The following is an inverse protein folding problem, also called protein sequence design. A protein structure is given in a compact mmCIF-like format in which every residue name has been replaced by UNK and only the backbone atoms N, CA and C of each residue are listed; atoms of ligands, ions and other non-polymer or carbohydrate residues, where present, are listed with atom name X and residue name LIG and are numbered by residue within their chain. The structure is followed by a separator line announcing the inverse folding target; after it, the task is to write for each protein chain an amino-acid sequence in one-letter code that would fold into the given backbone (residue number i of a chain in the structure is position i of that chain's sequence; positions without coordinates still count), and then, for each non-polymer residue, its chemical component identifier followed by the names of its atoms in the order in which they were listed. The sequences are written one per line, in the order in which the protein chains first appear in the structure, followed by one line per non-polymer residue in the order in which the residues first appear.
data_IF_934192838227
#
_entry.id   IF_934192838227
#
_cell.length_a   1.000
_cell.length_b   1.000
_cell.length_c   1.000
_cell.angle_alpha   90.00
_cell.angle_beta   90.00
_cell.angle_gamma   90.00
#
_symmetry.space_group_name_H-M   'P 1'
#
loop_
_entity.id
_entity.type
_entity.pdbx_description
1 polymer ?
#
# COMPACT_ATOMS: atom_id res chain seq x y z
N UNK A 1 20.15 49.59 -30.10
CA UNK A 1 19.37 49.60 -28.87
C UNK A 1 18.44 48.16 -28.71
N UNK A 2 17.57 48.06 -27.58
CA UNK A 2 16.62 47.23 -27.82
C UNK A 2 15.50 47.87 -27.16
N UNK A 3 14.00 47.73 -27.61
CA UNK A 3 13.54 48.58 -27.36
C UNK A 3 11.95 47.07 -26.68
N UNK A 4 11.61 47.77 -25.47
CA UNK A 4 10.99 47.07 -24.58
C UNK A 4 9.71 48.20 -24.05
N UNK A 5 8.60 47.76 -24.79
CA UNK A 5 7.13 48.67 -24.00
C UNK A 5 7.53 50.17 -24.45
N UNK A 6 8.16 50.61 -24.93
CA UNK A 6 8.18 52.21 -25.78
C UNK A 6 9.45 52.32 -25.15
N UNK A 7 10.28 51.98 -24.07
CA UNK A 7 11.63 52.15 -23.63
C UNK A 7 13.09 51.60 -24.39
N UNK A 8 13.50 52.33 -24.89
CA UNK A 8 14.92 52.20 -25.45
C UNK A 8 16.09 51.86 -24.72
N UNK A 9 16.94 50.50 -24.21
CA UNK A 9 17.74 50.52 -23.80
C UNK A 9 18.52 50.07 -24.56
N UNK A 10 20.28 50.43 -24.31
CA UNK A 10 21.21 50.52 -24.94
C UNK A 10 22.25 49.04 -24.91
N UNK A 11 22.35 48.55 -25.98
CA UNK A 11 23.43 46.83 -25.66
C UNK A 11 24.56 47.99 -24.92
N UNK A 12 25.04 46.66 -24.49
CA UNK A 12 26.61 46.78 -24.09
C UNK A 12 27.55 45.75 -25.34
N UNK A 13 28.53 46.96 -25.56
CA UNK A 13 29.87 46.01 -26.77
C UNK A 13 30.72 45.40 -26.04
N UNK A 14 30.93 44.30 -26.37
CA UNK A 14 31.90 43.62 -25.98
C UNK A 14 33.15 43.57 -26.99
N UNK A 15 34.16 42.94 -26.42
CA UNK A 15 35.83 43.28 -26.58
C UNK A 15 35.86 42.68 -28.16
N UNK A 16 34.91 41.63 -28.44
CA UNK A 16 35.28 41.04 -29.90
C UNK A 16 34.07 42.02 -31.07
N UNK A 17 33.59 42.93 -30.18
CA UNK A 17 33.03 44.05 -31.49
C UNK A 17 31.51 43.40 -31.47
N UNK A 18 30.89 42.34 -30.63
CA UNK A 18 29.34 41.64 -30.81
C UNK A 18 28.74 42.82 -29.81
N UNK A 19 27.68 42.85 -29.74
CA UNK A 19 26.93 43.66 -28.96
C UNK A 19 25.67 42.62 -27.69
N UNK A 20 25.46 43.10 -26.58
CA UNK A 20 24.78 41.82 -25.71
C UNK A 20 24.07 42.55 -24.79
N UNK A 21 22.52 41.78 -24.61
CA UNK A 21 21.81 42.62 -23.79
C UNK A 21 21.52 41.45 -22.70
N UNK A 22 21.23 41.68 -21.63
CA UNK A 22 21.27 40.80 -20.60
C UNK A 22 19.55 41.15 -20.08
N UNK A 23 18.55 40.10 -20.15
CA UNK A 23 17.51 40.51 -19.19
C UNK A 23 17.74 39.56 -18.35
N UNK A 24 17.80 40.80 -16.73
CA UNK A 24 17.78 40.14 -15.47
C UNK A 24 16.57 39.93 -14.93
N UNK A 25 16.80 38.24 -14.50
CA UNK A 25 15.32 37.63 -14.39
C UNK A 25 14.30 37.73 -14.62
N UNK A 26 13.87 37.75 -15.64
CA UNK A 26 12.59 37.89 -16.57
C UNK A 26 11.45 37.34 -15.71
N UNK A 27 10.81 37.84 -15.56
CA UNK A 27 9.59 36.83 -14.74
C UNK A 27 8.13 37.08 -15.42
N UNK A 28 7.98 37.79 -16.40
CA UNK A 28 6.75 37.29 -17.59
C UNK A 28 7.67 37.62 -18.78
N UNK A 29 6.73 36.27 -19.84
CA UNK A 29 7.06 36.53 -21.51
C UNK A 29 7.01 38.08 -21.95
N UNK A 30 8.42 38.33 -22.85
CA UNK A 30 8.30 39.83 -23.09
C UNK A 30 8.35 39.96 -24.76
N UNK A 31 7.84 40.72 -25.41
CA UNK A 31 7.87 41.15 -26.57
C UNK A 31 8.89 42.58 -26.89
N UNK A 32 10.18 41.98 -27.80
CA UNK A 32 10.91 43.43 -28.20
C UNK A 32 11.41 43.60 -29.04
N UNK A 33 11.70 44.38 -29.71
CA UNK A 33 12.60 44.75 -31.01
C UNK A 33 14.09 45.03 -30.71
N UNK A 34 14.83 45.01 -31.99
CA UNK A 34 16.09 45.94 -31.89
C UNK A 34 15.83 47.27 -32.98
N UNK A 35 16.98 48.08 -32.42
CA UNK A 35 17.04 49.06 -32.86
C UNK A 35 18.09 49.86 -33.21
N UNK A 36 18.38 50.39 -34.35
CA UNK A 36 19.35 50.83 -35.57
C UNK A 36 19.05 51.97 -36.40
N UNK A 37 19.96 52.96 -35.83
CA UNK A 37 20.25 54.18 -37.00
C UNK A 37 18.32 54.19 -37.93
N UNK A 38 17.41 54.57 -37.13
CA UNK A 38 16.19 55.36 -37.15
C UNK A 38 15.46 53.19 -37.73
N UNK A 39 15.69 52.22 -37.88
CA UNK A 39 15.17 51.31 -38.41
C UNK A 39 15.13 50.23 -37.05
N UNK A 40 13.71 49.86 -37.27
CA UNK A 40 13.50 48.40 -36.30
C UNK A 40 13.66 46.95 -37.35
N UNK A 41 14.04 46.82 -36.30
CA UNK A 41 13.35 44.84 -36.64
C UNK A 41 11.80 44.53 -36.42
N UNK A 42 11.71 42.94 -37.31
CA UNK A 42 10.92 42.43 -36.39
C UNK A 42 10.36 42.40 -35.22
N UNK A 43 9.27 42.22 -34.38
CA UNK A 43 9.13 41.38 -33.21
C UNK A 43 9.66 40.36 -32.83
N UNK A 44 10.68 40.60 -31.71
CA UNK A 44 11.40 38.97 -30.86
C UNK A 44 10.10 38.70 -29.81
N UNK A 45 10.27 37.62 -29.28
CA UNK A 45 9.49 37.53 -27.92
C UNK A 45 10.09 36.78 -27.30
N UNK A 46 10.32 36.73 -26.04
CA UNK A 46 11.32 36.06 -24.69
C UNK A 46 10.17 35.35 -24.06
N UNK A 47 10.07 34.08 -24.28
CA UNK A 47 9.25 33.30 -23.61
C UNK A 47 9.39 33.07 -22.39
N UNK A 48 9.04 32.89 -21.22
CA UNK A 48 9.34 32.47 -19.97
C UNK A 48 8.48 31.05 -19.93
N UNK A 49 8.84 30.16 -19.56
CA UNK A 49 8.25 28.77 -18.76
C UNK A 49 8.46 29.02 -17.52
N UNK A 50 7.48 28.40 -17.18
CA UNK A 50 7.17 27.71 -15.70
C UNK A 50 8.08 25.93 -15.67
N UNK A 51 8.90 25.92 -14.70
CA UNK A 51 9.03 25.17 -14.54
C UNK A 51 8.28 24.23 -13.51
N UNK A 52 7.74 23.12 -13.85
CA UNK A 52 6.62 22.02 -13.39
C UNK A 52 7.38 21.54 -11.80
N UNK A 53 6.97 21.72 -10.84
CA UNK A 53 7.15 22.00 -9.15
C UNK A 53 5.85 21.39 -8.69
N UNK A 54 6.27 20.25 -7.34
CA UNK A 54 5.91 19.84 -6.42
C UNK A 54 5.75 20.74 -5.73
N UNK A 55 4.81 21.09 -5.03
CA UNK A 55 4.75 22.09 -3.65
C UNK A 55 4.31 21.24 -2.26
N UNK A 56 3.37 20.57 -2.48
CA UNK A 56 2.94 19.51 -1.34
C UNK A 56 2.54 18.31 -1.89
N UNK A 57 2.67 17.21 -1.07
CA UNK A 57 2.19 16.18 -1.28
C UNK A 57 1.63 15.41 0.29
N UNK A 58 0.28 15.09 -0.19
CA UNK A 58 -0.02 14.57 1.17
C UNK A 58 -0.54 13.41 0.66
N UNK A 59 -0.61 11.94 1.40
CA UNK A 59 -1.30 10.60 1.47
C UNK A 59 -2.19 10.06 2.76
N UNK A 60 -3.42 9.77 1.82
CA UNK A 60 -4.37 9.56 2.44
C UNK A 60 -4.77 7.91 2.60
N UNK A 61 -4.63 7.60 3.76
CA UNK A 61 -4.29 5.87 3.82
C UNK A 61 -6.18 5.17 4.34
N UNK A 62 -6.67 4.39 3.51
CA UNK A 62 -7.52 3.75 3.64
C UNK A 62 -7.04 2.36 3.73
N UNK A 63 -7.17 1.54 5.27
CA UNK A 63 -6.59 0.13 5.61
C UNK A 63 -7.78 -0.57 5.09
N UNK A 64 -7.18 -2.08 4.99
CA UNK A 64 -8.38 -2.99 4.79
C UNK A 64 -9.49 -2.77 5.98
N UNK A 65 -10.87 -3.49 5.91
CA UNK A 65 -11.75 -3.05 7.16
C UNK A 65 -11.93 -3.97 7.75
N UNK A 66 -11.31 -5.20 7.67
CA UNK A 66 -10.83 -6.90 8.56
C UNK A 66 -9.82 -6.04 9.92
N UNK A 67 -9.21 -4.89 9.47
CA UNK A 67 -7.96 -4.30 10.59
C UNK A 67 -8.91 -3.32 11.58
N UNK A 68 -9.71 -2.77 11.19
CA UNK A 68 -10.89 -1.97 12.14
C UNK A 68 -9.81 -0.82 12.46
N UNK A 69 -8.78 -0.46 11.42
CA UNK A 69 -8.26 1.17 12.00
C UNK A 69 -9.29 2.19 11.16
N UNK A 70 -8.67 3.22 11.53
CA UNK A 70 -9.42 4.89 10.87
C UNK A 70 -8.30 5.00 10.37
N UNK A 71 -8.81 5.47 8.72
CA UNK A 71 -8.03 6.28 8.17
C UNK A 71 -7.37 7.36 8.72
N UNK A 72 -5.97 7.27 8.08
CA UNK A 72 -5.39 8.86 8.45
C UNK A 72 -4.44 9.10 7.21
N UNK A 73 -4.11 10.56 7.62
CA UNK A 73 -3.36 11.38 6.71
C UNK A 73 -2.06 11.74 7.09
N UNK A 74 -0.94 11.65 6.01
CA UNK A 74 0.31 11.90 6.42
C UNK A 74 0.19 12.95 5.52
N UNK A 75 1.22 13.91 6.03
CA UNK A 75 1.79 15.05 5.07
C UNK A 75 3.05 14.94 5.01
N UNK A 76 3.18 15.73 3.83
CA UNK A 76 4.98 15.97 3.60
C UNK A 76 5.89 14.82 3.28
N UNK A 77 4.98 13.22 3.23
CA UNK A 77 6.17 12.37 3.29
C UNK A 77 5.84 11.08 2.04
N UNK A 78 6.32 11.15 1.59
CA UNK A 78 6.35 10.41 0.31
C UNK A 78 6.71 8.71 0.72
N UNK A 79 7.68 8.24 1.67
CA UNK A 79 7.79 7.45 2.54
C UNK A 79 6.28 6.57 3.26
N UNK A 80 5.96 5.60 2.43
CA UNK A 80 5.37 4.97 3.63
C UNK A 80 5.77 3.58 4.12
N UNK A 81 5.15 3.21 5.32
CA UNK A 81 4.88 1.85 6.01
C UNK A 81 3.71 1.22 6.25
N UNK A 82 2.81 0.29 5.69
CA UNK A 82 1.38 -0.04 5.41
C UNK A 82 1.31 -1.27 5.62
N UNK A 83 0.58 -1.93 6.16
CA UNK A 83 -0.07 -3.02 5.66
C UNK A 83 -0.81 -3.22 4.42
N UNK A 84 -0.46 -4.63 4.19
CA UNK A 84 -1.05 -5.34 2.82
C UNK A 84 -2.50 -4.83 2.84
N UNK A 85 -3.13 -4.49 1.16
CA UNK A 85 -4.17 -4.13 1.18
C UNK A 85 -4.68 -2.62 1.27
N UNK A 86 -3.70 -1.86 1.98
CA UNK A 86 -4.01 -0.38 2.17
C UNK A 86 -4.28 0.11 0.73
N UNK A 87 -5.20 0.99 0.58
CA UNK A 87 -5.88 2.12 -0.18
C UNK A 87 -4.49 3.23 0.16
N UNK A 88 -3.92 3.66 -0.75
CA UNK A 88 -3.54 5.20 -0.73
C UNK A 88 -4.57 6.22 -1.40
N UNK A 89 -4.21 7.18 -1.24
CA UNK A 89 -4.60 8.45 -2.14
C UNK A 89 -3.60 9.23 -1.88
N UNK A 90 -2.94 9.57 -3.16
CA UNK A 90 -2.24 10.62 -3.21
C UNK A 90 -2.28 12.08 -3.51
N UNK A 91 -2.54 12.99 -3.18
CA UNK A 91 -3.04 14.81 -2.79
C UNK A 91 -2.00 15.58 -2.91
N UNK A 92 -1.36 15.67 -4.72
CA UNK A 92 -0.51 16.33 -4.81
C UNK A 92 -0.66 18.09 -5.00
N UNK A 93 -0.16 18.96 -5.00
CA UNK A 93 -0.47 20.46 -4.84
C UNK A 93 1.02 20.53 -6.22
N UNK A 94 0.83 20.99 -7.12
CA UNK A 94 1.49 20.86 -8.06
C UNK A 94 1.35 22.44 -8.74
N UNK A 95 2.70 23.16 -9.02
CA UNK A 95 2.67 24.67 -9.85
C UNK A 95 3.87 24.05 -11.55
N UNK A 96 2.74 25.07 -12.18
CA UNK A 96 3.79 25.09 -13.81
C UNK A 96 3.49 23.78 -13.76
N UNK A 97 2.29 23.05 -13.70
CA UNK A 97 2.02 21.53 -14.07
C UNK A 97 0.93 21.60 -15.19
N UNK A 98 0.62 20.82 -16.23
CA UNK A 98 -0.19 20.19 -16.98
C UNK A 98 -1.11 19.49 -16.58
N UNK A 99 -0.24 18.10 -16.82
CA UNK A 99 -0.37 17.22 -16.32
C UNK A 99 0.67 16.30 -15.44
N UNK A 100 0.25 15.13 -14.58
CA UNK A 100 1.19 14.59 -13.82
C UNK A 100 1.17 12.97 -13.73
N UNK A 101 2.13 12.17 -13.90
CA UNK A 101 2.24 10.76 -13.72
C UNK A 101 2.75 10.56 -12.62
N UNK A 102 2.25 9.04 -11.91
CA UNK A 102 3.35 8.70 -11.22
C UNK A 102 3.49 7.30 -11.63
N UNK A 103 4.62 7.06 -11.56
CA UNK A 103 5.84 5.68 -12.27
C UNK A 103 6.08 4.64 -10.93
N UNK A 104 5.34 3.62 -11.46
CA UNK A 104 6.01 2.32 -10.22
C UNK A 104 7.14 2.05 -10.32
N UNK A 105 8.28 1.15 -9.55
CA UNK A 105 8.96 0.02 -9.99
C UNK A 105 8.99 -0.71 -10.35
N UNK A 106 6.85 -1.21 -10.51
CA UNK A 106 6.63 -2.34 -10.63
C UNK A 106 6.33 -2.23 -12.22
N UNK A 107 6.26 -1.63 -12.98
CA UNK A 107 6.21 -0.97 -14.20
C UNK A 107 4.73 -0.26 -14.93
N UNK A 108 3.81 -0.38 -13.10
CA UNK A 108 2.43 0.80 -13.24
C UNK A 108 2.84 1.88 -13.62
N UNK A 109 2.13 2.54 -14.30
CA UNK A 109 2.46 4.13 -14.38
C UNK A 109 0.62 4.53 -14.45
N UNK A 110 0.63 5.82 -13.95
CA UNK A 110 -0.93 6.07 -13.47
C UNK A 110 -1.23 7.66 -13.52
N UNK A 111 -2.39 8.06 -14.31
CA UNK A 111 -2.27 9.74 -14.57
C UNK A 111 -2.46 10.12 -13.48
N UNK A 112 -2.54 11.00 -12.84
CA UNK A 112 -3.17 11.89 -11.44
C UNK A 112 -4.13 12.63 -12.46
N UNK A 113 -5.26 12.46 -11.41
CA UNK A 113 -6.24 13.39 -12.26
C UNK A 113 -6.33 14.87 -11.61
N UNK A 114 -6.70 15.68 -12.87
CA UNK A 114 -6.66 17.20 -12.25
C UNK A 114 -7.75 17.83 -11.17
N UNK A 115 -7.75 17.89 -9.84
CA UNK A 115 -8.96 18.31 -9.11
C UNK A 115 -9.05 20.17 -9.32
N UNK A 116 -8.30 20.91 -10.35
CA UNK A 116 -8.56 22.15 -10.67
C UNK A 116 -7.51 22.83 -9.40
N UNK A 117 -7.24 23.87 -9.18
CA UNK A 117 -6.32 24.81 -8.23
C UNK A 117 -5.12 24.46 -8.44
N UNK A 118 -4.71 23.38 -9.56
CA UNK A 118 -3.29 23.07 -9.18
C UNK A 118 -3.35 21.47 -8.24
N UNK A 119 -4.20 21.14 -7.94
CA UNK A 119 -4.44 19.92 -7.10
C UNK A 119 -4.69 18.76 -8.48
N UNK A 120 -3.83 17.84 -8.02
CA UNK A 120 -3.89 16.69 -8.88
C UNK A 120 -4.00 15.32 -7.61
N UNK A 121 -4.73 14.45 -7.93
CA UNK A 121 -5.08 13.11 -7.17
C UNK A 121 -4.82 11.74 -8.00
N UNK A 122 -3.83 10.97 -7.44
CA UNK A 122 -3.78 9.53 -7.42
C UNK A 122 -4.24 8.53 -6.70
N UNK A 123 -5.01 7.27 -6.82
CA UNK A 123 -5.16 6.24 -6.08
C UNK A 123 -5.00 4.96 -6.29
N UNK A 124 -4.25 3.74 -5.40
CA UNK A 124 -4.23 2.56 -5.57
C UNK A 124 -3.75 1.76 -4.07
N UNK A 125 -4.21 0.57 -4.99
CA UNK A 125 -4.24 -0.50 -3.57
C UNK A 125 -2.71 -0.95 -3.62
N UNK A 126 -1.97 -1.54 -2.59
CA UNK A 126 -1.12 -1.85 -2.67
C UNK A 126 -0.69 -2.83 -1.56
N UNK A 127 -0.14 -4.09 -2.54
CA UNK A 127 -0.09 -5.38 -1.84
C UNK A 127 1.82 -5.75 -1.91
N UNK A 128 2.38 -5.09 -2.59
CA UNK A 128 3.69 -5.44 -2.27
C UNK A 128 4.23 -3.99 -2.15
N UNK A 129 5.90 -4.50 -1.64
CA UNK A 129 6.36 -2.99 -1.24
C UNK A 129 7.22 -2.39 -2.99
N UNK A 130 6.86 -1.51 -2.92
CA UNK A 130 7.47 -0.91 -4.21
C UNK A 130 7.98 0.50 -4.23
N UNK A 131 8.50 1.18 -4.95
CA UNK A 131 8.94 2.50 -5.18
C UNK A 131 8.53 3.81 -6.33
N UNK A 132 7.97 4.85 -6.20
CA UNK A 132 7.34 5.43 -7.01
C UNK A 132 8.49 6.51 -7.40
N UNK A 133 7.99 7.22 -8.77
CA UNK A 133 8.42 8.63 -8.62
C UNK A 133 7.27 9.71 -8.85
N UNK A 134 7.10 10.74 -9.07
CA UNK A 134 6.28 11.78 -9.47
C UNK A 134 6.94 12.61 -10.53
N UNK A 135 6.38 12.36 -12.18
CA UNK A 135 6.82 12.99 -13.39
C UNK A 135 5.55 14.30 -13.98
N UNK A 136 6.12 15.37 -13.91
CA UNK A 136 5.05 16.29 -13.77
C UNK A 136 5.66 17.09 -15.50
N UNK A 137 4.77 17.23 -15.85
CA UNK A 137 4.66 17.79 -17.53
C UNK A 137 4.03 19.47 -17.97
N UNK A 138 4.74 20.00 -18.41
CA UNK A 138 3.80 21.25 -19.02
C UNK A 138 3.82 21.20 -20.70
N UNK A 139 3.17 22.08 -21.25
CA UNK A 139 3.70 23.00 -22.80
C UNK A 139 5.28 22.56 -23.57
N UNK A 140 6.00 22.76 -22.14
CA UNK A 140 7.22 23.24 -22.76
C UNK A 140 8.24 22.28 -22.38
N UNK A 141 8.18 22.00 -20.89
CA UNK A 141 8.94 20.80 -20.57
C UNK A 141 8.42 20.28 -19.44
N UNK A 142 9.02 18.92 -19.86
CA UNK A 142 8.83 17.96 -18.71
C UNK A 142 9.89 18.07 -17.59
N UNK A 143 9.29 18.23 -16.12
CA UNK A 143 9.76 18.15 -14.79
C UNK A 143 10.06 16.55 -14.52
N UNK A 144 11.20 16.33 -14.66
CA UNK A 144 11.52 15.36 -13.48
C UNK A 144 11.83 15.26 -12.12
N UNK A 145 10.80 14.89 -11.29
CA UNK A 145 11.04 15.12 -9.78
C UNK A 145 11.61 13.75 -9.36
N UNK A 146 13.15 14.16 -9.50
CA UNK A 146 14.24 13.02 -8.98
C UNK A 146 14.12 12.44 -7.71
N UNK A 147 13.12 12.68 -6.72
CA UNK A 147 12.89 12.05 -5.62
C UNK A 147 11.91 10.48 -5.76
N UNK A 148 12.54 9.53 -5.67
CA UNK A 148 11.93 8.39 -5.55
C UNK A 148 11.37 8.41 -4.15
N UNK A 149 10.60 7.84 -3.56
CA UNK A 149 9.41 7.72 -2.46
C UNK A 149 9.67 5.93 -2.53
N UNK A 150 9.89 5.47 -1.23
CA UNK A 150 9.64 4.20 -1.24
C UNK A 150 8.60 3.91 -0.20
N UNK A 151 7.39 2.38 -0.50
CA UNK A 151 6.22 2.17 0.38
C UNK A 151 6.67 0.65 0.63
N UNK A 152 7.00 0.86 1.80
CA UNK A 152 6.92 -0.81 2.67
C UNK A 152 5.65 -1.31 3.27
N UNK A 153 5.51 -2.51 2.77
CA UNK A 153 3.71 -3.17 2.45
C UNK A 153 4.37 -3.95 3.65
N UNK A 154 3.43 -4.70 4.83
CA UNK A 154 3.81 -5.06 5.86
C UNK A 154 2.65 -6.25 5.75
N UNK A 155 3.15 -7.35 4.69
CA UNK A 155 2.19 -8.33 4.90
C UNK A 155 2.07 -8.82 6.39
N UNK A 156 -0.15 -9.97 5.97
CA UNK A 156 -0.47 -10.37 7.02
C UNK A 156 0.19 -11.48 7.38
N UNK A 157 0.46 -11.79 8.55
CA UNK A 157 0.72 -12.92 9.47
C UNK A 157 0.18 -14.19 9.22
N UNK A 158 0.38 -15.27 9.02
CA UNK A 158 -0.14 -16.65 9.45
C UNK A 158 -0.70 -16.78 11.06
N UNK A 159 -1.98 -16.98 11.56
CA UNK A 159 -2.22 -17.80 12.91
C UNK A 159 -1.57 -18.59 13.69
N UNK A 160 -1.44 -18.39 14.31
CA UNK A 160 -0.04 -19.57 15.60
C UNK A 160 -1.60 -20.22 16.58
N UNK A 161 -1.15 -21.72 16.41
CA UNK A 161 -1.78 -22.61 17.40
C UNK A 161 -0.79 -23.37 18.08
N UNK A 162 -1.13 -23.45 19.59
CA UNK A 162 -0.47 -24.50 20.60
C UNK A 162 -1.09 -25.01 21.05
N UNK A 163 -1.30 -26.99 21.02
CA UNK A 163 -1.78 -27.67 21.98
C UNK A 163 -1.57 -28.92 22.74
N UNK A 164 -2.04 -28.84 24.04
CA UNK A 164 -1.94 -29.97 24.85
C UNK A 164 -2.80 -30.81 24.92
N UNK A 165 -2.75 -31.91 25.17
CA UNK A 165 -3.87 -33.23 24.70
C UNK A 165 -3.61 -33.24 26.70
N UNK A 166 -4.55 -34.06 27.51
CA UNK A 166 -4.56 -34.65 28.31
C UNK A 166 -5.50 -35.91 28.41
N UNK A 167 -5.17 -37.05 28.10
CA UNK A 167 -6.31 -37.66 28.08
C UNK A 167 -6.66 -38.57 29.46
N UNK A 168 -7.94 -38.91 29.80
CA UNK A 168 -8.62 -39.57 31.42
C UNK A 168 -7.71 -40.94 30.90
N UNK A 169 -7.03 -40.95 32.27
CA UNK A 169 -6.73 -42.15 32.01
C UNK A 169 -6.94 -43.40 33.03
N UNK A 170 -8.22 -42.70 33.31
CA UNK A 170 -8.79 -44.06 34.16
C UNK A 170 -10.00 -44.46 33.31
N UNK A 171 -11.07 -43.63 32.67
CA UNK A 171 -12.06 -44.26 32.12
C UNK A 171 -12.21 -44.41 30.80
N UNK A 172 -11.43 -43.63 30.25
CA UNK A 172 -10.70 -43.20 28.38
C UNK A 172 -12.09 -43.04 27.62
N UNK A 173 -12.95 -42.12 28.63
CA UNK A 173 -13.74 -41.72 28.14
C UNK A 173 -14.09 -39.80 27.68
N UNK A 174 -13.12 -39.49 28.27
CA UNK A 174 -12.67 -38.35 27.60
C UNK A 174 -11.40 -37.81 26.84
N UNK A 175 -11.00 -36.90 25.93
CA UNK A 175 -9.87 -36.06 25.58
C UNK A 175 -10.10 -34.86 26.00
N UNK A 176 -9.02 -34.41 26.12
CA UNK A 176 -9.01 -32.81 26.72
C UNK A 176 -8.13 -32.60 25.76
N UNK A 177 -8.39 -31.27 24.91
CA UNK A 177 -7.68 -30.44 24.33
C UNK A 177 -7.83 -29.30 24.95
N UNK A 178 -6.72 -28.41 25.24
CA UNK A 178 -6.16 -27.10 25.90
C UNK A 178 -5.14 -26.42 25.01
N UNK A 179 -5.00 -25.15 24.64
CA UNK A 179 -3.95 -24.71 23.96
C UNK A 179 -4.22 -23.23 24.24
N UNK A 180 -3.43 -22.48 23.22
CA UNK A 180 -3.74 -21.10 23.30
C UNK A 180 -3.42 -20.80 21.30
N UNK A 181 -4.60 -19.84 21.27
CA UNK A 181 -4.50 -19.34 19.73
C UNK A 181 -3.99 -17.91 19.80
N UNK A 182 -3.17 -17.67 18.60
CA UNK A 182 -2.89 -15.87 18.30
C UNK A 182 -2.73 -15.70 16.80
N UNK A 183 -2.91 -14.51 16.68
CA UNK A 183 -2.87 -13.71 15.93
C UNK A 183 -2.39 -12.46 15.26
N UNK A 184 -1.40 -11.94 14.82
CA UNK A 184 -1.62 -9.95 14.84
C UNK A 184 -3.00 -9.54 14.45
N UNK A 185 -3.31 -9.71 13.85
CA UNK A 185 -4.82 -9.12 13.51
C UNK A 185 -6.49 -9.65 14.10
N UNK A 186 -6.45 -10.90 14.41
CA UNK A 186 -7.67 -11.58 14.97
C UNK A 186 -7.83 -12.55 14.31
N UNK A 187 -8.52 -13.72 15.26
CA UNK A 187 -9.19 -15.15 14.81
C UNK A 187 -10.10 -14.94 14.40
N UNK A 188 -10.55 -16.12 13.44
CA UNK A 188 -11.77 -15.98 12.84
C UNK A 188 -12.86 -17.23 13.46
N UNK A 189 -12.08 -17.81 13.47
CA UNK A 189 -12.32 -19.80 13.86
C UNK A 189 -11.37 -20.56 14.32
N UNK A 190 -11.93 -21.63 14.90
CA UNK A 190 -11.22 -22.51 15.50
C UNK A 190 -11.69 -24.05 14.63
N UNK A 191 -11.54 -24.92 14.44
CA UNK A 191 -12.09 -26.14 14.26
C UNK A 191 -11.48 -27.46 14.45
N UNK A 192 -12.55 -28.35 15.67
CA UNK A 192 -11.78 -29.63 15.64
C UNK A 192 -12.01 -30.67 14.27
N UNK A 193 -11.00 -30.99 14.19
CA UNK A 193 -11.22 -32.31 12.98
C UNK A 193 -10.54 -33.31 13.51
N UNK A 194 -11.51 -34.36 13.32
CA UNK A 194 -11.44 -36.12 13.30
C UNK A 194 -11.47 -37.03 12.51
N UNK A 195 -11.36 -38.05 12.56
CA UNK A 195 -11.60 -39.36 11.56
C UNK A 195 -11.57 -40.41 11.96
N UNK A 196 -12.26 -41.92 11.68
CA UNK A 196 -11.89 -43.10 12.16
C UNK A 196 -10.60 -44.10 11.34
N UNK A 197 -9.70 -44.44 11.88
CA UNK A 197 -8.98 -44.92 11.23
C UNK A 197 -9.06 -46.38 11.47
N UNK A 198 -9.36 -47.81 10.45
CA UNK A 198 -9.58 -49.00 10.55
C UNK A 198 -10.15 -49.53 9.49
N UNK A 199 -10.36 -50.94 9.80
CA UNK A 199 -11.27 -51.84 8.78
C UNK A 199 -12.40 -51.43 8.05
N UNK A 200 -12.82 -50.34 8.81
CA UNK A 200 -14.18 -49.81 7.95
C UNK A 200 -14.46 -47.98 8.47
N UNK A 201 -12.96 -47.61 7.88
CA UNK A 201 -12.12 -46.53 7.69
C UNK A 201 -12.84 -45.33 7.23
N UNK A 202 -13.67 -44.32 7.72
CA UNK A 202 -13.77 -43.03 6.74
C UNK A 202 -12.93 -42.02 6.63
N UNK A 203 -13.01 -42.01 5.06
CA UNK A 203 -11.83 -41.24 4.48
C UNK A 203 -12.00 -39.45 5.14
N UNK A 204 -12.88 -39.43 5.36
CA UNK A 204 -12.94 -37.94 5.46
C UNK A 204 -13.08 -37.36 7.11
N UNK A 205 -12.62 -36.48 7.49
CA UNK A 205 -12.54 -35.92 8.65
C UNK A 205 -14.30 -35.16 9.03
N UNK A 206 -14.70 -35.83 10.06
CA UNK A 206 -16.15 -35.22 10.81
C UNK A 206 -15.15 -33.62 11.39
N UNK A 207 -15.65 -31.97 11.33
CA UNK A 207 -15.58 -31.04 11.91
C UNK A 207 -16.70 -30.57 13.23
N UNK A 208 -16.34 -30.36 14.18
CA UNK A 208 -16.50 -29.29 15.42
C UNK A 208 -16.02 -28.06 15.43
N UNK A 209 -16.87 -26.89 15.21
CA UNK A 209 -16.50 -25.38 15.55
C UNK A 209 -16.21 -25.64 16.83
N UNK A 210 -15.22 -24.68 17.18
CA UNK A 210 -14.72 -24.16 19.02
C UNK A 210 -14.84 -23.03 19.00
N UNK A 211 -15.69 -22.32 19.98
CA UNK A 211 -16.21 -20.96 20.08
C UNK A 211 -14.74 -19.83 20.33
N UNK A 212 -14.41 -19.28 19.27
CA UNK A 212 -13.15 -17.87 19.43
C UNK A 212 -13.68 -16.57 19.64
N UNK A 213 -13.42 -15.68 20.51
CA UNK A 213 -13.53 -14.36 20.47
C UNK A 213 -12.51 -13.69 19.76
N UNK A 214 -13.11 -13.18 18.12
CA UNK A 214 -12.95 -12.55 17.13
C UNK A 214 -12.16 -10.94 17.63
N UNK A 215 -12.47 -10.53 18.55
CA UNK A 215 -11.64 -9.49 18.86
C UNK A 215 -10.47 -9.71 19.96
N UNK A 216 -9.87 -10.58 20.19
CA UNK A 216 -8.71 -10.99 20.57
C UNK A 216 -8.08 -11.92 19.82
N UNK A 217 -6.55 -10.82 19.78
CA UNK A 217 -5.54 -11.37 19.01
C UNK A 217 -4.64 -12.73 19.74
N UNK A 218 -4.94 -12.94 20.72
CA UNK A 218 -4.40 -14.07 21.41
C UNK A 218 -5.53 -14.79 22.44
N UNK A 219 -6.06 -15.98 22.64
CA UNK A 219 -6.82 -16.53 23.90
C UNK A 219 -6.41 -17.70 24.33
N UNK A 220 -6.80 -18.20 25.00
CA UNK A 220 -6.79 -19.53 25.29
C UNK A 220 -8.33 -20.22 24.99
N UNK A 221 -7.88 -22.20 24.97
CA UNK A 221 -8.75 -22.88 24.33
C UNK A 221 -9.02 -23.78 24.97
N UNK A 222 -10.27 -24.26 25.70
CA UNK A 222 -10.37 -25.39 26.36
C UNK A 222 -11.61 -26.29 25.60
N UNK A 223 -11.32 -27.52 24.90
CA UNK A 223 -12.45 -28.71 24.10
C UNK A 223 -12.23 -29.49 24.66
N UNK A 224 -13.50 -30.60 25.58
CA UNK A 224 -13.56 -31.42 25.92
C UNK A 224 -14.47 -32.54 24.56
N UNK A 225 -13.53 -33.53 23.87
CA UNK A 225 -14.47 -34.38 23.36
C UNK A 225 -14.20 -35.75 24.00
N UNK A 226 -15.52 -36.11 24.28
CA UNK A 226 -16.37 -37.05 24.73
C UNK A 226 -16.45 -38.92 23.62
N UNK A 227 -16.08 -39.71 24.36
CA UNK A 227 -15.33 -40.76 23.19
C UNK A 227 -17.08 -41.57 23.21
N UNK A 228 -17.71 -41.63 24.23
CA UNK A 228 -19.12 -42.36 24.40
C UNK A 228 -19.85 -42.55 23.38
N UNK A 229 -19.86 -41.16 22.41
CA UNK A 229 -20.75 -41.26 21.22
C UNK A 229 -19.82 -41.77 20.00
N UNK A 230 -18.54 -41.88 20.04
CA UNK A 230 -17.98 -42.38 18.67
C UNK A 230 -17.54 -43.99 18.82
N UNK A 231 -17.44 -44.39 20.53
CA UNK A 231 -17.58 -45.80 20.26
C UNK A 231 -16.52 -46.68 19.61
N UNK A 232 -15.25 -46.60 19.74
CA UNK A 232 -14.25 -47.19 18.65
C UNK A 232 -13.88 -48.43 19.05
N UNK A 233 -13.81 -49.47 18.21
CA UNK A 233 -13.58 -50.98 18.52
C UNK A 233 -12.44 -51.11 18.40
N UNK A 234 -12.00 -52.08 19.39
CA UNK A 234 -10.82 -52.76 19.69
C UNK A 234 -10.01 -52.83 18.02
N UNK A 235 -8.77 -52.17 18.02
CA UNK A 235 -8.10 -52.21 16.49
C UNK A 235 -8.56 -51.05 15.77
N UNK A 236 -9.11 -50.13 16.15
CA UNK A 236 -9.71 -48.41 15.49
C UNK A 236 -8.96 -47.61 16.40
N UNK A 237 -8.28 -46.68 15.44
CA UNK A 237 -7.72 -45.19 15.47
C UNK A 237 -8.38 -44.54 15.55
N UNK A 238 -8.43 -43.78 15.91
CA UNK A 238 -8.48 -42.23 16.16
C UNK A 238 -7.95 -41.08 15.61
N UNK A 239 -8.13 -40.09 14.65
CA UNK A 239 -6.63 -39.07 14.46
C UNK A 239 -7.69 -38.07 14.47
N UNK A 240 -6.91 -37.00 15.08
CA UNK A 240 -7.59 -35.65 15.13
C UNK A 240 -6.39 -34.75 15.16
N UNK A 241 -7.02 -33.16 14.70
CA UNK A 241 -5.99 -31.96 14.75
C UNK A 241 -6.98 -30.53 15.37
N UNK A 242 -6.82 -30.01 15.57
CA UNK A 242 -7.00 -28.88 15.50
C UNK A 242 -6.81 -27.70 14.79
N UNK A 243 -7.44 -26.77 13.66
CA UNK A 243 -7.21 -26.16 13.02
C UNK A 243 -7.97 -24.87 13.26
N UNK A 244 -6.96 -23.70 13.03
CA UNK A 244 -6.92 -22.31 13.11
C UNK A 244 -6.83 -21.19 11.67
N UNK A 245 -8.06 -20.34 11.92
CA UNK A 245 -8.55 -19.51 10.68
C UNK A 245 -7.51 -18.45 11.39
N UNK A 246 -7.16 -17.34 10.83
CA UNK A 246 -7.01 -15.65 10.58
C UNK A 246 -8.90 -15.24 10.12
N UNK A 247 -8.35 -14.22 10.19
CA UNK A 247 -9.26 -12.91 9.81
C UNK A 247 -8.89 -11.83 8.35
N UNK A 248 -7.89 -12.60 7.96
CA UNK A 248 -7.62 -11.88 6.43
C UNK A 248 -8.50 -11.73 5.65
N UNK A 249 -9.13 -10.37 4.93
CA UNK A 249 -9.99 -9.96 4.48
C UNK A 249 -9.34 -9.57 3.21
N UNK A 250 -8.02 -9.70 2.56
CA UNK A 250 -7.28 -9.07 1.41
C UNK A 250 -7.44 -10.38 0.46
N UNK A 251 -6.91 -11.74 0.98
CA UNK A 251 -6.27 -12.70 0.31
C UNK A 251 -7.50 -14.20 0.47
N UNK A 252 -8.95 -13.73 1.98
CA UNK A 252 -9.34 -14.54 2.28
C UNK A 252 -8.26 -15.30 3.52
N UNK A 253 -9.18 -15.67 4.83
CA UNK A 253 -8.78 -16.48 5.59
C UNK A 253 -7.26 -17.58 5.45
N UNK A 254 -6.42 -17.14 6.06
CA UNK A 254 -5.32 -18.13 5.96
C UNK A 254 -5.56 -19.25 7.07
N UNK A 255 -4.60 -20.39 7.63
CA UNK A 255 -5.05 -21.28 8.26
C UNK A 255 -3.83 -22.04 8.69
N UNK A 256 -3.60 -22.56 9.88
CA UNK A 256 -2.57 -23.28 10.50
C UNK A 256 -3.51 -24.43 11.54
N UNK A 257 -2.88 -25.81 11.13
CA UNK A 257 -2.90 -27.14 11.96
C UNK A 257 -2.16 -27.47 12.96
N UNK A 258 -2.71 -27.37 14.10
CA UNK A 258 -1.90 -28.18 15.18
C UNK A 258 -1.15 -29.38 14.49
N UNK A 259 -0.16 -30.02 15.60
CA UNK A 259 -0.12 -31.65 14.92
C UNK A 259 -0.89 -32.56 15.12
N UNK A 260 -0.94 -33.48 14.32
CA UNK A 260 -1.76 -34.29 14.35
C UNK A 260 -1.52 -35.32 15.44
N UNK A 261 -2.85 -35.57 16.72
CA UNK A 261 -3.11 -36.67 17.33
C UNK A 261 -3.36 -37.92 17.51
N UNK A 262 -3.58 -38.86 17.81
CA UNK A 262 -3.89 -40.56 17.64
C UNK A 262 -4.33 -40.71 19.50
N UNK A 263 -5.49 -41.70 19.02
CA UNK A 263 -6.17 -42.21 20.20
C UNK A 263 -6.50 -43.80 19.81
#
# INVERSE_FOLDING_TARGET
YIEQNELLQKFSENEDGSFSFLFEKPQTSRKFRLYSAGYYSSEFELKIVSRPALSSLRSVLKFPPYLELKSIEISNSGNLEIPEGTTVTWLAKLSGTKSAKMIFSSGVTGEMKSGGQNNFEFRSTLFKDTDFKIVLENDSLQGDENINYQIKVIPDELPAIQVRQVTDSVLYKRIFLGGQIEDDHGISRLEFHWKKSGRTGQENYETRSIPVNRQLKQQEFLYIWQLDSIAPQHGETLEYFLEVWDNDGVHGSKSVRSGIFTF
#
